data_IF_107737949081
#
_entry.id   IF_107737949081
#
_cell.length_a   1.000
_cell.length_b   1.000
_cell.length_c   1.000
_cell.angle_alpha   90.00
_cell.angle_beta   90.00
_cell.angle_gamma   90.00
#
_symmetry.space_group_name_H-M   'P 1'
#
loop_
_entity.id
_entity.type
_entity.pdbx_description
1 polymer ?
#
# COMPACT_ATOMS: atom_id res chain seq x y z
N UNK A 1 -28.65 -9.05 -18.98
CA UNK A 1 -27.88 -7.75 -19.21
C UNK A 1 -28.06 -6.70 -17.87
N UNK A 2 -26.52 -6.94 -17.61
CA UNK A 2 -26.51 -5.99 -16.64
C UNK A 2 -25.31 -5.87 -15.29
N UNK A 3 -24.25 -7.04 -15.36
CA UNK A 3 -23.38 -7.07 -14.29
C UNK A 3 -22.10 -6.17 -15.13
N UNK A 4 -21.79 -6.01 -16.31
CA UNK A 4 -21.16 -4.99 -17.14
C UNK A 4 -20.76 -3.87 -16.13
N UNK A 5 -22.15 -3.15 -16.57
CA UNK A 5 -22.38 -1.34 -16.43
C UNK A 5 -21.42 -0.85 -15.36
N UNK A 6 -21.80 -1.91 -13.97
CA UNK A 6 -21.10 -1.29 -12.64
C UNK A 6 -19.44 -1.76 -12.03
N UNK A 7 -18.70 -2.72 -13.08
CA UNK A 7 -17.99 -2.91 -13.01
C UNK A 7 -16.81 -1.88 -13.70
N UNK A 8 -17.41 -1.07 -14.83
CA UNK A 8 -16.71 -0.75 -15.95
C UNK A 8 -16.95 0.98 -15.26
N UNK A 9 -18.07 1.56 -14.51
CA UNK A 9 -18.15 2.78 -14.28
C UNK A 9 -16.53 2.81 -12.66
N UNK A 10 -16.56 1.83 -12.16
CA UNK A 10 -16.04 1.83 -10.50
C UNK A 10 -14.38 1.69 -11.38
N UNK A 11 -13.86 1.09 -12.30
CA UNK A 11 -12.57 1.11 -12.90
C UNK A 11 -12.51 2.75 -13.18
N UNK A 12 -13.16 3.43 -14.20
CA UNK A 12 -13.39 4.61 -14.69
C UNK A 12 -13.18 5.32 -13.40
N UNK A 13 -14.17 5.42 -12.31
CA UNK A 13 -13.87 6.05 -11.39
C UNK A 13 -12.57 6.10 -10.88
N UNK A 14 -11.83 5.13 -10.38
CA UNK A 14 -11.19 4.92 -9.39
C UNK A 14 -9.61 5.57 -10.15
N UNK A 15 -9.58 4.91 -11.84
CA UNK A 15 -8.96 5.14 -12.90
C UNK A 15 -8.55 6.86 -12.61
N UNK A 16 -9.82 7.59 -12.68
CA UNK A 16 -9.98 9.02 -13.08
C UNK A 16 -9.22 9.71 -11.52
N UNK A 17 -9.62 8.86 -10.65
CA UNK A 17 -9.41 9.62 -9.39
C UNK A 17 -7.79 9.36 -9.02
N UNK A 18 -7.19 8.02 -9.69
CA UNK A 18 -5.99 7.83 -9.58
C UNK A 18 -4.92 9.19 -10.10
N UNK A 19 -5.15 9.40 -11.38
CA UNK A 19 -5.12 9.91 -12.51
C UNK A 19 -4.51 11.66 -11.82
N UNK A 20 -6.23 11.95 -11.42
CA UNK A 20 -6.37 13.43 -11.17
C UNK A 20 -5.41 13.61 -9.88
N UNK A 21 -5.07 12.77 -8.82
CA UNK A 21 -4.30 13.11 -7.62
C UNK A 21 -2.90 12.54 -7.90
N UNK A 22 -2.12 11.63 -8.42
CA UNK A 22 -1.33 11.39 -8.18
C UNK A 22 -0.37 11.43 -9.91
N UNK A 23 -1.04 11.80 -10.94
CA UNK A 23 -0.70 11.75 -12.40
C UNK A 23 -0.51 13.27 -12.66
N UNK A 24 -1.20 13.97 -12.53
CA UNK A 24 -1.56 15.30 -13.32
C UNK A 24 -1.05 16.73 -12.16
N UNK A 25 -1.33 16.38 -10.58
CA UNK A 25 -1.09 17.27 -9.70
C UNK A 25 0.57 16.87 -9.65
N UNK A 26 1.03 18.03 -10.21
CA UNK A 26 2.56 18.37 -9.61
C UNK A 26 3.15 19.06 -8.39
N UNK A 27 3.78 18.38 -7.46
CA UNK A 27 4.02 19.56 -6.10
C UNK A 27 5.59 19.12 -5.82
N UNK A 28 6.83 20.18 -6.37
CA UNK A 28 8.23 20.25 -6.16
C UNK A 28 8.62 18.94 -4.94
N UNK A 29 8.16 18.55 -3.50
CA UNK A 29 8.00 18.25 -2.52
C UNK A 29 7.28 16.62 -2.39
N UNK A 30 6.50 16.39 -2.95
CA UNK A 30 5.54 14.62 -3.89
C UNK A 30 6.76 14.01 -3.87
N UNK A 31 6.95 12.70 -3.81
CA UNK A 31 7.38 11.51 -4.55
C UNK A 31 7.03 11.20 -6.07
N UNK A 32 7.63 10.69 -6.83
CA UNK A 32 7.43 10.96 -7.86
C UNK A 32 7.22 9.37 -8.23
N UNK A 33 7.43 8.30 -7.00
CA UNK A 33 6.39 7.00 -7.22
C UNK A 33 5.38 7.02 -7.59
N UNK A 34 4.85 5.74 -8.31
CA UNK A 34 3.49 5.57 -8.14
C UNK A 34 3.53 4.03 -7.98
N UNK A 35 2.54 3.51 -7.02
CA UNK A 35 2.42 1.91 -7.18
C UNK A 35 1.55 1.86 -7.44
N UNK A 36 1.14 0.63 -8.10
CA UNK A 36 0.05 0.02 -8.41
C UNK A 36 -0.16 -1.54 -7.77
N UNK A 37 -1.13 -2.18 -7.72
CA UNK A 37 -1.84 -3.35 -7.24
C UNK A 37 -2.03 -4.29 -8.18
N UNK A 38 -1.42 -5.27 -8.37
CA UNK A 38 -1.74 -6.01 -10.05
C UNK A 38 -2.57 -7.30 -8.98
N UNK A 39 -3.79 -7.96 -9.01
CA UNK A 39 -4.53 -9.02 -8.96
C UNK A 39 -4.05 -10.00 -9.54
N UNK A 40 -3.31 -11.18 -9.20
CA UNK A 40 -2.99 -12.14 -10.15
C UNK A 40 -4.06 -13.33 -10.12
N UNK A 41 -5.12 -12.81 -11.26
CA UNK A 41 -5.98 -13.98 -11.24
C UNK A 41 -5.19 -15.19 -11.44
N UNK A 42 -5.60 -16.29 -10.03
CA UNK A 42 -5.15 -17.85 -9.90
C UNK A 42 -5.78 -18.28 -11.35
N UNK A 43 -5.08 -18.36 -12.76
CA UNK A 43 -5.61 -19.40 -13.86
C UNK A 43 -5.84 -20.79 -13.24
N UNK A 44 -7.63 -20.75 -13.03
CA UNK A 44 -8.17 -22.05 -12.45
C UNK A 44 -7.48 -23.02 -14.25
N UNK A 45 -6.45 -23.36 -14.04
CA UNK A 45 -5.96 -24.40 -14.69
C UNK A 45 -6.60 -25.65 -14.18
N UNK A 46 -8.36 -26.28 -15.01
CA UNK A 46 -8.79 -27.40 -14.93
C UNK A 46 -7.91 -28.54 -15.28
N UNK A 47 -8.42 -29.56 -13.93
CA UNK A 47 -8.36 -31.14 -14.19
C UNK A 47 -6.70 -31.77 -14.02
N UNK A 48 -6.53 -32.24 -12.77
CA UNK A 48 -6.37 -33.92 -12.29
C UNK A 48 -5.86 -33.69 -10.51
N UNK A 49 -6.15 -34.58 -9.78
CA UNK A 49 -5.58 -35.10 -9.02
C UNK A 49 -6.25 -34.32 -7.45
N UNK A 50 -7.13 -35.33 -6.73
CA UNK A 50 -7.40 -35.11 -5.61
C UNK A 50 -6.55 -35.14 -4.42
N UNK A 51 -6.18 -33.85 -3.99
CA UNK A 51 -5.57 -33.24 -2.73
C UNK A 51 -6.37 -32.47 -2.44
N UNK A 52 -6.81 -32.17 -0.61
CA UNK A 52 -7.13 -30.73 -0.36
C UNK A 52 -6.32 -29.25 -0.04
N UNK A 53 -6.18 -29.08 -0.99
CA UNK A 53 -5.59 -27.56 -1.38
C UNK A 53 -6.37 -26.37 -1.14
N UNK A 54 -5.94 -25.98 0.81
CA UNK A 54 -6.07 -24.28 1.04
C UNK A 54 -5.91 -23.97 -0.24
N UNK A 55 -7.34 -23.24 -0.48
CA UNK A 55 -7.74 -22.04 -1.78
C UNK A 55 -5.98 -21.63 -1.54
N UNK A 56 -5.18 -21.23 -2.81
CA UNK A 56 -4.35 -20.42 -2.87
C UNK A 56 -4.80 -19.08 -2.69
N UNK A 57 -4.30 -18.56 -1.70
CA UNK A 57 -4.60 -16.89 -1.60
C UNK A 57 -4.31 -16.09 -2.79
N UNK A 58 -5.29 -14.93 -3.14
CA UNK A 58 -4.93 -14.47 -4.62
C UNK A 58 -3.11 -13.68 -4.22
N UNK A 59 -2.60 -14.27 -5.32
CA UNK A 59 -1.14 -13.53 -6.04
C UNK A 59 -0.87 -12.13 -5.37
N UNK A 60 -0.97 -11.05 -4.59
CA UNK A 60 -1.56 -9.63 -4.95
C UNK A 60 0.18 -9.48 -4.97
N UNK A 61 0.42 -8.39 -6.14
CA UNK A 61 1.80 -7.51 -6.76
C UNK A 61 1.72 -6.62 -6.63
N UNK A 62 2.77 -5.90 -6.39
CA UNK A 62 2.89 -4.48 -6.31
C UNK A 62 3.95 -4.00 -7.34
N UNK A 63 3.63 -3.24 -8.27
CA UNK A 63 4.39 -2.74 -9.33
C UNK A 63 4.76 -1.32 -8.74
N UNK A 64 5.92 -0.30 -8.75
CA UNK A 64 6.68 0.35 -8.38
C UNK A 64 7.16 0.98 -9.60
N UNK A 65 6.53 2.20 -10.49
CA UNK A 65 7.04 2.82 -11.38
C UNK A 65 6.88 4.47 -10.99
N UNK A 66 8.66 4.95 -11.21
CA UNK A 66 8.28 6.37 -11.77
C UNK A 66 7.50 7.16 -12.52
N UNK A 67 6.81 8.09 -11.87
CA UNK A 67 5.86 9.04 -12.81
C UNK A 67 5.65 9.23 -14.37
N UNK A 68 7.05 9.54 -14.52
CA UNK A 68 7.90 9.80 -16.12
C UNK A 68 7.97 8.59 -16.55
N UNK A 69 7.54 7.32 -16.57
CA UNK A 69 8.06 5.84 -16.68
C UNK A 69 7.76 5.87 -18.42
N UNK A 70 8.13 5.35 -18.93
CA UNK A 70 7.70 4.84 -20.23
C UNK A 70 7.23 3.58 -20.24
N UNK A 71 6.85 2.83 -18.73
CA UNK A 71 6.78 1.56 -18.89
C UNK A 71 5.38 1.48 -17.80
N UNK A 72 4.64 2.60 -17.51
CA UNK A 72 3.60 3.02 -16.96
C UNK A 72 2.08 2.24 -17.03
N UNK A 73 1.21 1.12 -16.36
CA UNK A 73 0.07 0.73 -17.00
C UNK A 73 -0.66 1.43 -17.67
N UNK A 74 -1.46 1.14 -18.70
CA UNK A 74 -2.54 2.11 -19.35
C UNK A 74 -3.43 2.39 -17.98
N UNK A 75 -4.31 3.58 -18.42
CA UNK A 75 -5.43 3.65 -17.66
C UNK A 75 -6.51 3.14 -17.81
N UNK A 76 -7.03 2.53 -16.70
CA UNK A 76 -8.36 1.54 -17.09
C UNK A 76 -7.79 0.25 -17.63
N UNK A 77 -6.30 -0.14 -17.22
CA UNK A 77 -5.94 -2.22 -16.84
C UNK A 77 -6.67 -2.50 -16.39
N UNK A 78 -7.26 -3.69 -16.56
CA UNK A 78 -8.32 -4.78 -15.84
C UNK A 78 -7.80 -5.76 -15.07
N UNK A 79 -6.45 -5.89 -15.29
CA UNK A 79 -5.61 -6.45 -14.44
C UNK A 79 -5.17 -5.74 -13.10
N UNK A 80 -5.49 -4.19 -13.27
CA UNK A 80 -4.99 -3.18 -11.78
C UNK A 80 -6.39 -3.17 -11.31
N UNK A 81 -5.71 -3.67 -10.09
CA UNK A 81 -6.89 -3.30 -8.78
C UNK A 81 -6.55 -1.25 -8.36
N UNK A 82 -7.15 -0.80 -9.15
CA UNK A 82 -7.30 0.63 -9.35
C UNK A 82 -7.55 1.34 -7.55
N UNK A 83 -8.17 0.74 -7.16
CA UNK A 83 -9.20 1.10 -6.11
C UNK A 83 -8.44 0.94 -4.77
N UNK A 84 -7.34 -0.47 -4.90
CA UNK A 84 -6.34 -0.75 -4.11
C UNK A 84 -5.23 0.07 -4.38
N UNK A 85 -5.04 0.63 -5.87
CA UNK A 85 -3.91 1.35 -5.81
C UNK A 85 -4.04 2.76 -5.34
N UNK A 86 -4.76 3.44 -5.39
CA UNK A 86 -5.58 4.60 -5.45
C UNK A 86 -5.13 4.84 -3.31
N UNK A 87 -5.87 3.41 -2.63
CA UNK A 87 -5.96 3.47 -1.38
C UNK A 87 -4.47 3.64 -0.66
N UNK A 88 -3.31 2.60 -1.52
CA UNK A 88 -2.24 2.93 -1.12
C UNK A 88 -1.16 3.78 -1.47
N UNK A 89 -1.27 4.30 -2.70
CA UNK A 89 -0.83 5.41 -2.95
C UNK A 89 -1.51 6.86 -1.85
N UNK A 90 -2.53 6.86 -1.32
CA UNK A 90 -3.31 8.02 -0.66
C UNK A 90 -2.18 7.51 0.98
N UNK A 91 -1.87 6.09 1.08
CA UNK A 91 -1.14 6.10 2.61
C UNK A 91 0.00 6.51 2.56
N UNK A 92 0.54 6.51 1.59
CA UNK A 92 2.13 6.42 0.84
C UNK A 92 2.38 8.17 1.27
N UNK A 93 1.49 8.81 0.22
CA UNK A 93 1.85 9.98 -0.04
C UNK A 93 1.23 11.09 0.29
N UNK A 94 -0.20 11.16 0.38
CA UNK A 94 -0.66 11.79 1.29
C UNK A 94 -0.94 12.10 2.73
N UNK A 95 -0.89 11.33 3.63
CA UNK A 95 -1.01 11.33 4.84
C UNK A 95 0.33 11.53 5.61
N UNK A 96 0.61 12.01 7.08
CA UNK A 96 1.43 12.29 7.58
C UNK A 96 1.19 11.34 9.04
N UNK A 97 2.48 10.38 9.05
CA UNK A 97 2.60 10.04 10.45
C UNK A 97 3.31 10.20 11.11
N UNK A 98 2.92 10.40 12.63
CA UNK A 98 3.65 10.24 13.99
C UNK A 98 3.54 9.48 14.80
N UNK A 99 5.19 8.67 15.21
CA UNK A 99 4.94 8.10 16.27
C UNK A 99 5.32 8.66 17.64
N UNK A 100 4.79 8.32 18.39
CA UNK A 100 4.74 9.09 19.80
C UNK A 100 4.91 7.94 21.05
N UNK A 101 6.06 8.32 21.93
CA UNK A 101 6.38 7.05 22.62
C UNK A 101 6.21 7.98 23.64
N UNK A 102 5.87 7.70 25.10
CA UNK A 102 5.80 8.48 26.63
C UNK A 102 5.82 7.54 27.52
N UNK A 103 6.61 7.96 28.65
CA UNK A 103 6.89 7.46 29.97
C UNK A 103 5.49 8.00 30.23
N UNK A 104 4.80 7.27 31.52
CA UNK A 104 3.51 7.30 31.84
C UNK A 104 3.54 6.95 33.13
N UNK A 105 2.72 7.13 34.66
CA UNK A 105 2.27 6.76 35.30
C UNK A 105 0.51 6.78 35.26
N UNK A 106 -0.04 5.48 35.81
CA UNK A 106 -1.08 5.14 35.79
C UNK A 106 -1.59 5.15 37.36
N UNK A 107 -2.57 5.67 37.94
CA UNK A 107 -3.06 5.55 39.23
C UNK A 107 -4.05 5.05 39.26
N UNK A 108 -4.35 3.85 40.03
CA UNK A 108 -5.68 2.69 39.93
C UNK A 108 -7.07 3.59 39.54
N UNK A 109 -7.73 3.45 38.69
CA UNK A 109 -8.79 4.23 38.24
C UNK A 109 -8.69 5.46 38.21
N UNK A 110 -7.81 5.99 37.64
CA UNK A 110 -7.65 7.29 37.42
C UNK A 110 -6.56 7.35 36.25
N UNK A 111 -6.48 9.08 35.67
CA UNK A 111 -5.95 9.55 35.03
C UNK A 111 -4.64 9.50 34.66
N UNK A 112 -3.92 9.36 33.31
CA UNK A 112 -3.31 8.88 32.68
C UNK A 112 -1.82 9.91 33.01
N UNK A 113 -0.72 10.40 34.05
CA UNK A 113 0.03 11.36 34.01
C UNK A 113 1.55 11.21 33.09
N UNK A 114 1.50 12.05 32.48
CA UNK A 114 2.79 11.66 31.09
C UNK A 114 3.90 12.60 31.98
N UNK A 115 4.99 11.56 32.31
CA UNK A 115 6.61 12.42 32.60
C UNK A 115 7.30 12.65 31.62
N UNK A 116 7.58 12.17 30.25
CA UNK A 116 8.20 12.63 29.34
C UNK A 116 7.40 11.90 28.23
N UNK A 117 7.09 12.47 26.63
CA UNK A 117 6.94 11.94 25.87
C UNK A 117 7.92 12.88 24.01
N UNK A 118 8.13 11.41 23.45
CA UNK A 118 9.26 12.42 22.24
C UNK A 118 8.07 11.85 20.68
N UNK A 119 7.67 12.30 20.33
CA UNK A 119 6.92 12.59 19.21
C UNK A 119 7.97 12.57 17.82
N UNK A 120 7.90 11.76 16.86
CA UNK A 120 8.58 11.59 15.29
C UNK A 120 7.61 11.74 14.75
N UNK A 121 8.12 11.96 13.55
CA UNK A 121 6.90 11.78 11.65
C UNK A 121 7.87 10.65 11.19
N UNK A 122 7.16 10.14 10.58
CA UNK A 122 7.59 8.41 10.13
C UNK A 122 7.59 8.57 9.04
N UNK A 123 7.51 7.94 7.99
CA UNK A 123 7.22 7.77 6.78
C UNK A 123 7.11 6.09 6.55
N UNK A 124 5.64 5.65 5.66
CA UNK A 124 4.73 4.69 5.47
C UNK A 124 5.69 3.80 4.23
N UNK A 125 5.48 2.60 4.70
CA UNK A 125 6.57 1.62 2.96
C UNK A 125 5.75 0.39 3.58
N UNK A 126 5.43 0.27 1.57
CA UNK A 126 4.90 -0.98 1.50
C UNK A 126 6.21 -2.33 1.26
N UNK A 127 7.05 -1.88 1.87
CA UNK A 127 8.18 -2.58 1.80
C UNK A 127 8.98 -2.66 3.05
N UNK A 128 9.01 -4.34 3.70
CA UNK A 128 9.86 -4.17 5.09
C UNK A 128 11.28 -4.46 4.56
N UNK A 129 12.24 -3.80 5.38
CA UNK A 129 13.61 -4.09 5.88
C UNK A 129 14.08 -4.76 6.84
N UNK A 130 14.33 -6.25 6.66
CA UNK A 130 14.49 -6.58 8.44
C UNK A 130 16.18 -6.02 9.06
N UNK A 131 15.81 -5.80 9.96
CA UNK A 131 16.69 -5.23 11.00
C UNK A 131 17.94 -6.35 11.07
N UNK A 132 17.30 -7.60 10.94
CA UNK A 132 18.38 -8.41 12.00
C UNK A 132 19.55 -8.72 11.10
N UNK A 133 19.25 -8.77 9.88
CA UNK A 133 20.53 -9.39 8.76
C UNK A 133 21.36 -8.19 8.18
N UNK A 134 22.14 -7.58 7.74
CA UNK A 134 23.35 -6.77 7.46
C UNK A 134 23.21 -7.47 5.77
N UNK A 135 22.20 -7.06 5.04
CA UNK A 135 22.60 -7.31 3.33
C UNK A 135 21.08 -7.87 2.75
N UNK A 136 19.70 -7.94 3.64
CA UNK A 136 18.60 -9.11 3.35
C UNK A 136 18.04 -7.72 2.05
N UNK A 137 17.19 -8.45 0.83
CA UNK A 137 17.16 -7.38 0.06
C UNK A 137 15.42 -6.85 0.52
N UNK A 138 15.36 -5.58 0.47
CA UNK A 138 14.16 -5.30 0.55
C UNK A 138 12.47 -6.15 -0.10
N UNK A 139 11.92 -6.28 0.94
CA UNK A 139 10.81 -7.26 0.27
C UNK A 139 9.54 -6.73 0.39
N UNK A 140 8.69 -6.90 -0.59
CA UNK A 140 7.45 -6.35 -0.59
C UNK A 140 6.24 -6.89 0.84
N UNK A 141 5.66 -6.21 1.39
CA UNK A 141 5.20 -6.78 2.26
C UNK A 141 3.52 -6.47 2.19
N UNK A 142 2.91 -5.68 1.33
CA UNK A 142 1.52 -5.18 1.29
C UNK A 142 1.08 -6.78 1.04
N UNK A 143 -0.22 -7.13 1.94
CA UNK A 143 -0.80 -6.00 2.60
C UNK A 143 -0.25 -5.00 3.97
N UNK A 144 0.54 -5.35 4.47
CA UNK A 144 1.12 -4.69 5.61
C UNK A 144 2.04 -3.57 5.55
N UNK A 145 1.98 -2.21 5.63
CA UNK A 145 2.71 -0.73 5.48
C UNK A 145 3.21 -0.46 6.95
N UNK A 146 4.44 -0.70 7.02
CA UNK A 146 5.46 -0.58 7.92
C UNK A 146 5.93 0.87 7.70
N UNK A 147 6.06 1.41 9.10
CA UNK A 147 6.72 2.81 9.31
C UNK A 147 7.75 2.59 10.06
N UNK A 148 9.22 3.47 8.92
CA UNK A 148 10.26 3.45 8.81
C UNK A 148 10.72 4.50 10.52
N UNK A 149 11.74 4.13 11.44
CA UNK A 149 12.05 4.92 12.57
C UNK A 149 13.35 4.86 12.60
N UNK A 150 14.24 5.68 11.92
CA UNK A 150 15.48 6.07 11.76
C UNK A 150 15.72 6.96 13.27
N UNK A 151 16.59 6.48 13.87
CA UNK A 151 17.02 6.98 15.18
C UNK A 151 18.27 6.07 15.63
N UNK A 152 19.23 5.71 15.19
CA UNK A 152 20.70 4.71 15.57
C UNK A 152 21.40 5.25 16.09
#
# INVERSE_FOLDING_TARGET
MGVGCFKDDRIVFWTWMFSTYFMEKWAPRQDDMLFYVRRKLAYSGSESGADGRKAAEPEVEVEVYRRDSKKLPGLGDPDIDWEESVCLNLILQKLDYMVTCAVCTRADGGDIHIHKKKSQQVFASPSKHPMDSKGEESKISYPNIFFMIDSF
#
